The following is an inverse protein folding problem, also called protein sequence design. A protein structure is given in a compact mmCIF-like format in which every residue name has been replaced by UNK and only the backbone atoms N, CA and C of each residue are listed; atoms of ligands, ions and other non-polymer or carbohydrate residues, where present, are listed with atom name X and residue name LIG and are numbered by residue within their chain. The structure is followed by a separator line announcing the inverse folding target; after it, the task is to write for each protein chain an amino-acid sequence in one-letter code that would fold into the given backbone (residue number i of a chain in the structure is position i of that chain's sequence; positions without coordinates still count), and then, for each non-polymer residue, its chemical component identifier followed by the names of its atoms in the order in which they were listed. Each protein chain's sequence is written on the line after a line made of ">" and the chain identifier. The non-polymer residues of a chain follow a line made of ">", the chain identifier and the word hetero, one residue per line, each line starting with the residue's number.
data_IF_355449214192
#
_entry.id   IF_355449214192
#
_cell.length_a   1.000
_cell.length_b   1.000
_cell.length_c   1.000
_cell.angle_alpha   90.00
_cell.angle_beta   90.00
_cell.angle_gamma   90.00
#
_symmetry.space_group_name_H-M   'P 1'
#
loop_
_entity.id
_entity.type
_entity.pdbx_description
1 polymer ?
#
# COMPACT_ATOMS: atom_id res chain seq x y z
N UNK A 1 10.07 -6.46 24.01
CA UNK A 1 9.70 -6.36 22.41
C UNK A 1 11.32 -6.58 21.97
N UNK A 2 11.18 -7.86 21.10
CA UNK A 2 12.42 -7.98 20.74
C UNK A 2 11.98 -8.12 19.04
N UNK A 3 12.86 -7.31 18.31
CA UNK A 3 12.67 -7.41 16.56
C UNK A 3 13.59 -7.32 16.50
N UNK A 4 13.68 -8.84 15.74
CA UNK A 4 15.17 -9.41 15.17
C UNK A 4 15.87 -8.79 13.73
N UNK A 5 14.66 -8.07 12.77
CA UNK A 5 14.92 -7.40 11.73
C UNK A 5 15.12 -6.16 11.63
N UNK A 6 16.53 -6.39 10.68
CA UNK A 6 17.21 -4.89 10.69
C UNK A 6 16.47 -4.03 9.81
N UNK A 7 15.73 -3.07 9.91
CA UNK A 7 15.61 -2.02 9.14
C UNK A 7 16.46 -1.15 8.57
N UNK A 8 16.50 -0.97 7.30
CA UNK A 8 17.96 -0.17 6.56
C UNK A 8 17.00 1.09 6.20
N UNK A 9 17.57 1.92 7.53
CA UNK A 9 16.90 3.56 7.81
C UNK A 9 17.11 4.34 6.21
N UNK A 10 18.26 4.14 6.24
CA UNK A 10 19.51 5.41 5.22
C UNK A 10 18.66 4.65 3.50
N UNK A 11 18.45 3.29 3.57
CA UNK A 11 18.15 3.00 1.93
C UNK A 11 16.35 3.20 1.79
N UNK A 12 15.26 3.33 3.34
CA UNK A 12 13.82 4.18 3.15
C UNK A 12 13.96 5.09 3.18
N UNK A 13 14.63 6.43 3.66
CA UNK A 13 14.89 7.83 3.25
C UNK A 13 14.76 7.98 1.87
N UNK A 14 15.46 7.56 1.12
CA UNK A 14 15.94 7.92 -0.62
C UNK A 14 14.69 7.19 -1.31
N UNK A 15 13.41 6.54 -0.88
CA UNK A 15 11.99 6.50 -1.21
C UNK A 15 12.25 5.48 -2.37
N UNK A 16 13.24 4.65 -2.54
CA UNK A 16 13.87 3.82 -3.37
C UNK A 16 12.73 2.45 -3.95
N UNK A 17 11.97 2.10 -4.33
CA UNK A 17 10.52 1.16 -4.81
C UNK A 17 11.01 -0.10 -3.64
N UNK A 18 11.77 -0.26 -4.37
CA UNK A 18 12.53 -1.73 -3.79
C UNK A 18 13.05 -2.28 -1.97
N UNK A 19 13.51 -1.09 -1.72
CA UNK A 19 13.42 -1.34 0.17
C UNK A 19 12.36 -0.57 0.52
N UNK A 20 11.67 -0.15 0.14
CA UNK A 20 10.26 0.32 0.65
C UNK A 20 9.49 -0.49 0.79
N UNK A 21 9.20 -1.59 -0.30
CA UNK A 21 8.60 -2.83 -0.62
C UNK A 21 8.91 -3.95 0.32
N UNK A 22 10.14 -4.23 0.32
CA UNK A 22 10.70 -4.91 1.58
C UNK A 22 10.17 -4.84 2.65
N UNK A 23 10.44 -3.55 3.07
CA UNK A 23 9.70 -2.71 4.37
C UNK A 23 8.27 -3.09 4.61
N UNK A 24 7.53 -2.81 3.41
CA UNK A 24 6.42 -2.90 4.24
C UNK A 24 5.71 -4.19 4.45
N UNK A 25 6.28 -4.76 3.47
CA UNK A 25 5.90 -6.32 3.12
C UNK A 25 6.49 -7.03 4.21
N UNK A 26 7.26 -6.75 4.90
CA UNK A 26 7.95 -7.97 6.50
C UNK A 26 6.48 -6.89 7.59
N UNK A 27 6.72 -5.26 7.53
CA UNK A 27 5.90 -5.02 8.14
C UNK A 27 4.07 -5.65 8.22
N UNK A 28 3.82 -5.55 7.34
CA UNK A 28 2.32 -6.29 7.07
C UNK A 28 2.53 -7.59 8.39
N UNK A 29 3.23 -8.48 8.15
CA UNK A 29 3.43 -9.85 8.30
C UNK A 29 4.20 -9.32 10.32
N UNK A 30 4.42 -8.31 10.89
CA UNK A 30 4.75 -7.85 11.95
C UNK A 30 3.37 -7.63 12.27
N UNK A 31 2.27 -6.17 12.34
CA UNK A 31 1.32 -5.96 12.52
C UNK A 31 0.77 -7.41 12.36
N UNK A 32 0.17 -7.85 11.60
CA UNK A 32 -0.97 -9.03 11.84
C UNK A 32 -0.66 -10.23 13.00
N UNK A 33 1.07 -10.30 13.23
CA UNK A 33 1.15 -10.92 14.64
C UNK A 33 0.99 -10.30 15.68
N UNK A 34 0.89 -9.06 15.88
CA UNK A 34 0.71 -8.18 17.46
C UNK A 34 -0.23 -7.59 17.54
N UNK A 35 -0.56 -7.37 16.71
CA UNK A 35 -2.21 -6.40 16.44
C UNK A 35 -3.54 -7.45 17.09
N UNK A 36 -3.96 -6.85 18.61
CA UNK A 36 -4.96 -7.60 19.04
C UNK A 36 -6.50 -7.27 19.13
N UNK A 37 -6.54 -6.34 18.05
CA UNK A 37 -7.72 -5.59 17.75
C UNK A 37 -8.30 -4.63 18.38
N UNK A 38 -7.27 -3.82 18.87
CA UNK A 38 -7.67 -2.42 19.62
C UNK A 38 -7.60 -1.35 18.62
N UNK A 39 -8.87 -0.67 18.57
CA UNK A 39 -9.17 0.87 18.50
C UNK A 39 -8.47 1.75 18.29
N UNK A 40 -7.96 2.51 17.27
CA UNK A 40 -6.58 3.18 17.17
C UNK A 40 -7.49 4.41 15.96
N UNK A 41 -7.59 5.42 16.60
CA UNK A 41 -7.79 6.78 15.73
C UNK A 41 -6.72 7.19 14.96
N UNK A 42 -6.79 7.08 14.01
CA UNK A 42 -5.34 7.54 13.17
C UNK A 42 -5.47 9.32 12.67
N UNK A 43 -6.48 10.23 12.89
CA UNK A 43 -6.78 11.39 12.81
C UNK A 43 -6.36 12.40 14.06
N UNK A 44 -6.56 11.79 15.15
CA UNK A 44 -6.74 12.20 16.74
C UNK A 44 -5.01 12.04 16.65
N UNK A 45 -4.75 10.80 15.91
CA UNK A 45 -3.37 10.38 16.97
C UNK A 45 -2.22 11.48 15.90
N UNK A 46 -3.15 11.99 14.84
CA UNK A 46 -1.92 13.06 14.28
C UNK A 46 -2.82 14.51 14.44
N UNK A 47 -3.07 14.47 15.43
CA UNK A 47 -3.55 15.86 15.76
C UNK A 47 -4.54 16.75 14.67
N UNK A 48 -5.42 16.02 13.95
CA UNK A 48 -5.94 16.43 13.28
C UNK A 48 -5.32 16.73 11.96
N UNK A 49 -4.21 16.37 11.73
CA UNK A 49 -3.27 16.28 10.13
C UNK A 49 -3.94 15.49 9.31
N UNK A 50 -4.39 15.81 7.91
CA UNK A 50 -4.69 14.93 7.36
C UNK A 50 -3.44 14.36 6.60
N UNK A 51 -3.57 13.01 6.51
CA UNK A 51 -2.33 12.03 6.24
C UNK A 51 -2.10 12.38 4.21
N UNK A 52 -3.01 13.20 3.93
CA UNK A 52 -2.63 14.04 2.08
C UNK A 52 -2.94 15.67 2.43
N UNK A 53 -1.38 15.72 2.02
CA UNK A 53 -1.66 17.12 1.87
C UNK A 53 -2.41 17.60 0.63
N UNK A 54 -3.08 18.90 0.69
CA UNK A 54 -3.95 19.18 -0.74
C UNK A 54 -3.11 19.11 -1.53
N UNK A 55 -4.01 18.43 -2.74
CA UNK A 55 -3.47 18.83 -3.99
C UNK A 55 -2.90 20.32 -3.98
N UNK A 56 -1.46 19.93 -5.09
CA UNK A 56 -0.86 21.59 -5.71
C UNK A 56 -2.49 21.96 -6.05
N UNK A 57 -2.64 23.50 -5.86
CA UNK A 57 -3.61 24.28 -7.01
C UNK A 57 -2.70 24.34 -8.43
N UNK A 58 -2.95 23.49 -8.94
CA UNK A 58 -2.90 23.35 -10.48
C UNK A 58 -3.87 23.55 -11.39
N UNK A 59 -3.60 24.52 -11.90
CA UNK A 59 -4.52 25.53 -12.45
C UNK A 59 -5.40 24.35 -13.68
N UNK A 60 -6.91 24.64 -12.88
CA UNK A 60 -7.57 23.74 -13.97
C UNK A 60 -7.65 24.33 -15.49
N UNK A 61 -7.58 23.98 -16.11
CA UNK A 61 -7.70 23.71 -17.67
C UNK A 61 -8.02 22.61 -18.60
N UNK A 62 -9.52 22.32 -18.82
CA UNK A 62 -9.70 21.71 -19.69
C UNK A 62 -10.25 20.17 -19.60
N UNK A 63 -11.12 19.60 -19.24
CA UNK A 63 -12.03 18.27 -19.84
C UNK A 63 -12.27 17.15 -19.46
N UNK A 64 -13.35 16.91 -19.22
CA UNK A 64 -13.60 15.44 -19.43
C UNK A 64 -13.23 14.30 -19.48
N UNK A 65 -13.80 12.79 -18.61
CA UNK A 65 -15.03 12.34 -18.95
C UNK A 65 -15.27 11.54 -17.50
N UNK A 66 -16.46 11.63 -17.04
CA UNK A 66 -17.10 10.77 -15.87
C UNK A 66 -17.03 9.31 -16.98
N UNK A 67 -16.24 8.40 -17.39
CA UNK A 67 -16.82 6.68 -16.67
C UNK A 67 -16.98 5.75 -16.15
N UNK A 68 -17.83 5.34 -15.61
CA UNK A 68 -18.43 3.82 -14.72
C UNK A 68 -17.63 2.97 -15.23
N UNK A 69 -17.01 1.95 -15.06
CA UNK A 69 -16.78 0.81 -15.09
C UNK A 69 -16.01 -0.21 -13.97
N UNK A 70 -16.73 -0.97 -13.46
CA UNK A 70 -16.44 -1.57 -12.58
C UNK A 70 -15.17 -2.26 -12.21
N UNK A 71 -14.86 -3.75 -11.22
CA UNK A 71 -13.61 -4.14 -10.78
C UNK A 71 -13.04 -4.84 -12.03
N UNK A 72 -11.98 -4.78 -12.36
CA UNK A 72 -10.94 -5.79 -13.48
C UNK A 72 -10.79 -7.27 -12.43
N UNK A 73 -10.99 -8.19 -12.67
CA UNK A 73 -10.59 -9.55 -12.44
C UNK A 73 -9.06 -9.61 -12.19
N UNK A 74 -8.71 -10.50 -11.44
CA UNK A 74 -7.28 -10.47 -11.45
C UNK A 74 -6.48 -11.84 -12.48
N UNK A 75 -5.60 -11.94 -12.65
CA UNK A 75 -5.18 -12.80 -14.18
C UNK A 75 -5.07 -13.93 -13.78
N UNK A 76 -6.35 -14.87 -14.42
CA UNK A 76 -6.38 -16.65 -13.99
C UNK A 76 -5.08 -17.19 -14.57
N UNK A 77 -4.13 -17.86 -13.91
CA UNK A 77 -2.73 -18.47 -14.67
C UNK A 77 -3.37 -20.19 -14.93
N UNK A 78 -3.85 -20.23 -16.15
CA UNK A 78 -4.13 -22.04 -16.59
C UNK A 78 -3.24 -22.28 -16.75
N UNK A 79 -2.89 -23.24 -16.15
CA UNK A 79 -2.10 -24.67 -16.33
C UNK A 79 -3.24 -25.52 -17.27
N UNK A 80 -2.52 -25.68 -18.52
CA UNK A 80 -2.94 -26.34 -19.42
C UNK A 80 -2.88 -27.88 -19.00
N UNK A 81 -3.73 -28.71 -18.66
CA UNK A 81 -3.32 -30.13 -18.46
C UNK A 81 -3.76 -31.02 -20.28
N UNK A 82 -2.72 -31.34 -20.90
CA UNK A 82 -2.85 -32.12 -22.57
C UNK A 82 -3.65 -33.34 -22.05
N UNK A 83 -4.69 -33.59 -22.22
CA UNK A 83 -4.82 -35.24 -22.73
C UNK A 83 -5.18 -35.12 -24.17
N UNK A 84 -4.48 -36.45 -25.18
CA UNK A 84 -4.42 -36.65 -26.41
C UNK A 84 -5.06 -37.96 -26.35
N UNK A 85 -5.14 -38.41 -27.45
CA UNK A 85 -6.61 -38.33 -27.80
C UNK A 85 -7.45 -39.59 -28.22
#
# INVERSE_FOLDING_TARGET
>A
MNVDKVILVEKLVKGRFQNNLDFIQWFKKFYDANYYGKEYDPVEARQGQDAIPPPPLANRSSTCQKSRTGPTPPPQMSIRVHSSP
#
